data_IF_528784531876
#
_entry.id   IF_528784531876
#
_cell.length_a   1.000
_cell.length_b   1.000
_cell.length_c   1.000
_cell.angle_alpha   90.00
_cell.angle_beta   90.00
_cell.angle_gamma   90.00
#
_symmetry.space_group_name_H-M   'P 1'
#
loop_
_entity.id
_entity.type
_entity.pdbx_description
1 polymer ?
#
# COMPACT_ATOMS: atom_id res chain seq x y z
N UNK A 1 -4.29 5.27 11.83
CA UNK A 1 -3.71 4.33 12.38
C UNK A 1 -3.00 4.16 11.26
N UNK A 2 -1.40 4.58 10.69
CA UNK A 2 -0.99 4.06 9.49
C UNK A 2 -0.75 2.93 8.53
N UNK A 3 -1.48 2.55 7.38
CA UNK A 3 -1.36 1.28 7.18
C UNK A 3 -0.39 1.28 5.66
N UNK A 4 0.90 1.49 5.94
CA UNK A 4 2.24 1.73 4.88
C UNK A 4 2.06 0.52 4.53
N UNK A 5 2.48 0.76 3.09
CA UNK A 5 2.96 -0.39 2.20
C UNK A 5 4.02 -0.38 1.49
N UNK A 6 5.07 -1.27 1.18
CA UNK A 6 6.72 -0.69 0.60
C UNK A 6 6.48 -1.78 -0.77
N UNK A 7 7.14 -0.77 -1.99
CA UNK A 7 7.81 -1.02 -3.18
C UNK A 7 9.07 -1.57 -2.96
N UNK A 8 9.96 -2.22 -3.51
CA UNK A 8 11.45 -2.37 -3.22
C UNK A 8 11.75 -0.90 -4.50
N UNK A 9 13.06 -0.97 -4.03
CA UNK A 9 13.60 0.51 -5.02
C UNK A 9 13.83 0.24 -6.27
N UNK A 10 14.15 1.21 -7.11
CA UNK A 10 13.99 1.69 -8.15
C UNK A 10 15.35 0.59 -9.26
N UNK A 11 15.21 -0.75 -9.00
CA UNK A 11 15.74 -1.95 -9.08
C UNK A 11 15.32 -2.90 -8.51
N UNK A 12 13.95 -3.20 -8.59
CA UNK A 12 13.48 -4.50 -8.08
C UNK A 12 14.53 -5.67 -8.68
N UNK A 13 15.46 -6.17 -8.33
CA UNK A 13 16.09 -7.52 -9.00
C UNK A 13 15.67 -8.38 -8.62
N UNK A 14 15.16 -9.22 -9.81
CA UNK A 14 14.55 -10.95 -9.29
C UNK A 14 15.79 -11.45 -8.31
N UNK A 15 14.92 -11.85 -7.13
CA UNK A 15 15.91 -11.95 -5.65
C UNK A 15 15.35 -13.35 -5.35
N UNK A 16 14.38 -14.09 -6.17
CA UNK A 16 13.78 -15.28 -5.77
C UNK A 16 12.63 -14.78 -4.74
N UNK A 17 12.42 -15.93 -3.69
CA UNK A 17 11.00 -16.43 -3.00
C UNK A 17 10.99 -15.34 -1.41
N UNK A 18 11.34 -14.51 -1.33
CA UNK A 18 11.69 -13.53 0.20
C UNK A 18 12.79 -12.48 0.27
N UNK A 19 13.40 -11.76 1.01
CA UNK A 19 14.39 -11.14 1.10
C UNK A 19 15.82 -11.86 1.49
N UNK A 20 17.04 -11.39 0.72
CA UNK A 20 18.34 -12.04 0.71
C UNK A 20 18.53 -12.39 2.57
N UNK A 21 19.14 -13.60 2.52
CA UNK A 21 19.26 -14.70 3.71
C UNK A 21 17.90 -15.03 4.42
N UNK A 22 16.57 -15.13 3.71
CA UNK A 22 15.86 -15.67 4.36
C UNK A 22 15.03 -17.17 3.64
N UNK A 23 15.34 -17.37 2.74
CA UNK A 23 15.38 -18.63 2.05
C UNK A 23 15.48 -19.51 2.63
N UNK A 24 15.56 -20.03 4.36
CA UNK A 24 15.47 -21.13 5.27
C UNK A 24 14.52 -20.94 6.02
N UNK A 25 13.36 -19.77 5.93
CA UNK A 25 12.28 -19.81 6.52
C UNK A 25 10.96 -19.57 5.04
N UNK A 26 11.76 -19.42 4.20
CA UNK A 26 10.25 -19.43 2.98
C UNK A 26 11.58 -19.99 1.79
N UNK A 27 11.04 -21.43 1.42
CA UNK A 27 11.84 -22.20 1.17
C UNK A 27 11.04 -21.61 -1.00
N UNK A 28 12.08 -21.43 -1.89
CA UNK A 28 11.75 -20.86 -2.99
C UNK A 28 10.93 -22.08 -3.60
N UNK A 29 10.72 -23.35 -3.22
CA UNK A 29 10.08 -24.47 -3.72
C UNK A 29 9.78 -24.04 -5.45
N UNK A 30 8.68 -24.52 -6.02
CA UNK A 30 8.82 -24.13 -7.26
C UNK A 30 8.20 -22.88 -7.91
N UNK A 31 8.33 -21.96 -6.76
CA UNK A 31 7.83 -20.67 -7.31
C UNK A 31 8.82 -19.67 -7.70
N UNK A 32 10.08 -19.88 -7.72
CA UNK A 32 11.35 -18.40 -8.20
C UNK A 32 11.07 -17.90 -9.18
N UNK A 33 10.35 -18.31 -10.31
CA UNK A 33 9.51 -18.11 -11.62
C UNK A 33 8.47 -16.49 -11.31
N UNK A 34 7.59 -17.24 -10.65
CA UNK A 34 6.78 -16.03 -10.28
C UNK A 34 7.28 -14.95 -9.19
N UNK A 35 7.99 -15.61 -8.19
CA UNK A 35 8.72 -14.48 -6.69
C UNK A 35 9.40 -13.51 -7.85
N UNK A 36 10.19 -13.88 -9.13
CA UNK A 36 11.23 -12.97 -9.92
C UNK A 36 10.06 -12.14 -10.44
N UNK A 37 9.09 -12.32 -10.79
CA UNK A 37 7.85 -11.53 -11.92
C UNK A 37 7.51 -10.47 -10.60
N UNK A 38 6.84 -11.00 -9.86
CA UNK A 38 6.53 -10.48 -8.14
C UNK A 38 7.38 -8.96 -8.13
N UNK A 39 8.88 -9.10 -7.67
CA UNK A 39 9.59 -8.36 -7.58
C UNK A 39 9.71 -7.16 -8.59
N UNK A 40 9.51 -7.94 -10.05
CA UNK A 40 9.60 -7.31 -11.17
C UNK A 40 8.59 -5.95 -11.42
N UNK A 41 7.01 -6.69 -10.48
CA UNK A 41 6.14 -5.92 -10.35
C UNK A 41 5.80 -4.89 -9.65
N UNK A 42 6.55 -5.27 -8.33
CA UNK A 42 6.81 -3.80 -7.21
C UNK A 42 7.23 -2.62 -7.62
N UNK A 43 8.49 -2.52 -8.71
CA UNK A 43 9.07 -1.93 -10.01
C UNK A 43 8.55 -0.92 -10.74
N UNK A 44 7.25 -1.48 -10.94
CA UNK A 44 5.87 -0.56 -11.61
C UNK A 44 5.06 0.44 -11.32
N UNK A 45 5.58 1.65 -11.12
CA UNK A 45 4.69 2.69 -9.93
C UNK A 45 3.15 2.64 -11.18
N UNK A 46 2.83 2.14 -11.82
CA UNK A 46 0.95 1.96 -12.49
C UNK A 46 0.53 0.69 -12.01
N UNK A 47 1.23 0.17 -11.18
CA UNK A 47 0.22 -1.15 -10.16
C UNK A 47 0.71 -0.80 -8.77
N UNK A 48 -0.35 -1.08 -8.48
CA UNK A 48 -0.66 -0.83 -6.67
C UNK A 48 -0.07 -2.29 -6.45
N UNK A 49 0.25 -2.65 -4.86
CA UNK A 49 0.77 -3.92 -4.13
C UNK A 49 -0.62 -4.95 -4.63
N UNK A 50 -1.90 -4.70 -4.30
CA UNK A 50 -2.98 -5.69 -4.40
C UNK A 50 -2.70 -6.27 -5.60
N UNK A 51 -2.66 -5.42 -6.98
CA UNK A 51 -2.45 -5.77 -8.37
C UNK A 51 -1.53 -6.99 -8.00
N UNK A 52 -0.01 -5.92 -8.15
CA UNK A 52 1.20 -7.03 -7.63
C UNK A 52 0.87 -8.39 -7.13
N UNK A 53 0.62 -8.12 -5.68
CA UNK A 53 0.21 -9.76 -5.32
C UNK A 53 -1.06 -10.08 -5.45
N UNK A 54 -1.73 -10.56 -6.23
CA UNK A 54 -2.77 -11.07 -7.24
C UNK A 54 -2.39 -11.51 -8.38
N UNK A 55 -1.56 -10.71 -9.05
CA UNK A 55 -0.79 -11.37 -10.33
C UNK A 55 0.21 -12.42 -10.16
N UNK A 56 0.86 -12.34 -8.65
CA UNK A 56 1.78 -13.20 -8.36
C UNK A 56 1.09 -14.56 -7.67
N UNK A 57 0.13 -14.30 -7.19
CA UNK A 57 -0.72 -15.59 -6.79
C UNK A 57 -1.41 -16.51 -7.65
N UNK A 58 -1.80 -15.70 -8.97
CA UNK A 58 -1.78 -16.14 -10.15
C UNK A 58 -0.76 -17.14 -11.30
N UNK A 59 0.17 -16.70 -10.90
CA UNK A 59 1.41 -17.02 -11.76
C UNK A 59 2.06 -18.06 -10.92
N UNK A 60 1.68 -18.20 -9.86
CA UNK A 60 2.09 -19.36 -8.96
C UNK A 60 0.88 -20.22 -9.24
N UNK A 61 -0.63 -20.34 -9.04
CA UNK A 61 -1.24 -21.34 -9.18
C UNK A 61 -1.37 -21.42 -10.83
N UNK A 62 -0.78 -20.75 -11.56
CA UNK A 62 -0.55 -21.68 -13.49
C UNK A 62 0.94 -22.33 -13.23
N UNK A 63 1.65 -21.86 -12.24
CA UNK A 63 2.61 -23.02 -12.02
C UNK A 63 2.04 -24.61 -11.15
N UNK A 64 1.35 -24.13 -10.82
CA UNK A 64 0.37 -25.27 -9.91
C UNK A 64 -0.06 -26.46 -11.06
N UNK A 65 -1.04 -25.76 -11.96
CA UNK A 65 -1.60 -26.39 -12.52
C UNK A 65 -0.77 -27.01 -13.97
N UNK A 66 0.51 -26.46 -14.12
CA UNK A 66 1.65 -26.59 -15.04
C UNK A 66 2.41 -28.20 -14.67
N UNK A 67 2.53 -27.94 -13.53
CA UNK A 67 3.65 -28.98 -12.89
C UNK A 67 3.34 -30.08 -12.03
N UNK A 68 1.83 -30.09 -11.54
CA UNK A 68 1.41 -31.20 -10.86
C UNK A 68 0.32 -31.78 -11.27
N UNK A 69 -0.32 -32.30 -10.84
CA UNK A 69 -1.80 -33.05 -11.38
C UNK A 69 -2.42 -33.80 -9.93
N UNK A 70 -4.14 -34.00 -10.15
CA UNK A 70 -4.44 -34.39 -9.14
C UNK A 70 -4.59 -33.84 -7.81
N UNK A 71 -4.84 -34.01 -6.54
CA UNK A 71 -4.39 -33.60 -5.10
C UNK A 71 -3.16 -32.58 -5.51
N UNK A 72 -1.82 -33.28 -5.93
CA UNK A 72 -0.95 -32.19 -5.49
C UNK A 72 -1.06 -30.49 -5.97
N UNK A 73 -1.92 -30.56 -7.17
CA UNK A 73 -2.40 -29.02 -7.64
C UNK A 73 -3.08 -28.43 -6.39
N UNK A 74 -3.78 -29.14 -5.70
CA UNK A 74 -4.75 -28.25 -4.77
C UNK A 74 -3.42 -28.18 -3.50
N UNK A 75 -2.29 -28.65 -2.78
CA UNK A 75 -0.94 -29.01 -1.84
C UNK A 75 -0.89 -27.58 -2.53
N UNK A 76 -0.49 -27.80 -3.89
CA UNK A 76 0.65 -26.72 -4.31
C UNK A 76 -0.57 -24.83 -4.16
N UNK A 77 -1.47 -24.73 -4.37
CA UNK A 77 -2.27 -23.94 -4.55
C UNK A 77 -2.41 -23.48 -3.41
N UNK A 78 -2.39 -23.91 -2.41
CA UNK A 78 -2.39 -24.24 -0.64
C UNK A 78 -1.24 -22.99 -0.12
N UNK A 79 0.09 -23.83 -0.64
CA UNK A 79 1.48 -23.20 -0.98
C UNK A 79 1.30 -21.59 -1.11
N UNK A 80 0.67 -21.76 -1.98
CA UNK A 80 0.72 -20.31 -3.25
C UNK A 80 -0.01 -19.33 -2.40
N UNK A 81 -1.36 -19.78 -1.62
CA UNK A 81 -2.22 -18.83 -1.24
C UNK A 81 -1.19 -18.11 0.30
N UNK A 82 -0.72 -19.23 0.97
CA UNK A 82 0.34 -19.12 1.70
C UNK A 82 0.94 -17.59 1.29
N UNK A 83 2.22 -18.10 0.50
CA UNK A 83 2.77 -16.82 -0.30
C UNK A 83 2.21 -15.56 -0.38
N UNK A 84 1.16 -15.41 -1.57
CA UNK A 84 0.17 -14.33 -0.77
C UNK A 84 0.04 -13.49 0.54
N UNK A 85 -0.85 -14.47 0.99
CA UNK A 85 -0.89 -14.03 2.76
C UNK A 85 0.47 -13.29 3.13
N UNK A 86 1.52 -13.86 2.57
CA UNK A 86 3.16 -13.34 3.51
C UNK A 86 3.03 -12.33 2.84
N UNK A 87 3.02 -11.94 1.37
CA UNK A 87 3.38 -10.42 0.68
C UNK A 87 1.88 -9.45 1.30
N UNK A 88 0.81 -9.84 1.23
CA UNK A 88 -0.22 -8.85 1.62
C UNK A 88 -0.43 -8.42 2.60
N UNK A 89 0.53 -8.90 3.86
CA UNK A 89 0.67 -8.89 5.38
C UNK A 89 1.35 -8.42 6.16
N UNK A 90 3.07 -8.84 5.38
CA UNK A 90 4.34 -8.94 6.58
C UNK A 90 5.48 -8.19 5.79
N UNK A 91 5.33 -7.96 4.32
CA UNK A 91 6.02 -7.37 3.58
C UNK A 91 6.84 -6.36 4.31
N UNK A 92 6.49 -5.26 5.58
CA UNK A 92 7.14 -4.04 6.26
C UNK A 92 7.98 -5.20 7.33
N UNK A 93 7.45 -6.30 7.77
CA UNK A 93 8.54 -6.69 8.96
C UNK A 93 9.63 -7.21 8.55
N UNK A 94 9.77 -7.64 7.03
CA UNK A 94 10.95 -8.28 6.39
C UNK A 94 11.81 -7.62 5.82
N UNK A 95 11.25 -6.20 5.60
CA UNK A 95 12.16 -4.89 5.26
C UNK A 95 12.70 -4.31 6.47
N UNK A 96 12.18 -4.01 7.83
CA UNK A 96 13.02 -3.28 8.75
C UNK A 96 14.32 -4.30 9.19
N UNK A 97 13.84 -5.93 8.67
CA UNK A 97 14.75 -7.11 9.64
C UNK A 97 15.92 -7.02 8.32
N UNK A 98 15.62 -6.58 7.21
CA UNK A 98 16.89 -6.71 6.34
C UNK A 98 17.71 -5.35 6.44
N UNK A 99 17.40 -4.73 7.57
CA UNK A 99 18.26 -3.43 7.74
C UNK A 99 17.39 -2.02 7.12
N UNK A 100 16.48 -2.55 6.42
CA UNK A 100 16.04 -1.51 5.40
C UNK A 100 14.92 -0.45 5.83
N UNK A 101 14.75 0.97 5.97
CA UNK A 101 14.25 1.79 6.56
C UNK A 101 13.40 2.15 5.35
N UNK A 102 12.12 2.34 6.30
CA UNK A 102 10.85 2.44 6.11
C UNK A 102 10.00 3.94 6.14
N UNK A 103 10.05 5.03 5.87
CA UNK A 103 10.32 6.47 6.63
C UNK A 103 9.89 7.33 5.37
N UNK A 104 9.36 8.54 6.28
CA UNK A 104 8.77 9.56 5.43
C UNK A 104 8.37 10.39 6.17
N UNK A 105 8.63 12.09 5.50
CA UNK A 105 8.31 13.02 6.36
C UNK A 105 7.07 14.10 5.32
N UNK A 106 6.16 15.05 6.29
CA UNK A 106 5.88 15.25 5.47
C UNK A 106 6.44 17.01 5.65
N UNK A 107 6.08 17.35 4.13
CA UNK A 107 7.37 18.29 4.04
C UNK A 107 6.85 19.89 4.23
N UNK A 108 5.30 19.53 3.58
CA UNK A 108 4.22 20.80 3.67
C UNK A 108 2.95 20.36 4.12
N UNK A 109 2.18 21.34 4.54
CA UNK A 109 0.75 21.01 4.55
C UNK A 109 0.32 22.26 4.31
N UNK A 110 -0.87 22.16 3.36
CA UNK A 110 -1.37 23.47 2.83
C UNK A 110 -2.80 23.21 2.69
N UNK A 111 -3.58 24.12 3.79
CA UNK A 111 -5.29 23.55 4.09
C UNK A 111 -6.10 24.99 3.62
N UNK A 112 -7.11 24.69 3.13
CA UNK A 112 -7.77 25.99 2.43
C UNK A 112 -9.57 25.94 2.54
N UNK A 113 -9.82 26.36 3.01
CA UNK A 113 -11.16 26.47 3.03
C UNK A 113 -11.63 26.82 1.75
N UNK A 114 -12.59 26.04 0.90
CA UNK A 114 -13.53 26.21 -0.60
C UNK A 114 -14.53 27.12 -0.05
N UNK A 115 -14.59 27.98 -0.46
CA UNK A 115 -15.58 29.04 -0.66
C UNK A 115 -16.43 29.01 -1.98
N UNK A 116 -17.85 28.34 -1.55
CA UNK A 116 -18.39 27.81 -3.09
C UNK A 116 -19.87 28.59 -3.02
N UNK A 117 -20.65 29.13 -3.77
CA UNK A 117 -21.63 29.47 -4.07
C UNK A 117 -23.15 29.02 -3.20
N UNK A 118 -22.93 28.09 -3.07
CA UNK A 118 -23.88 27.61 -2.00
C UNK A 118 -24.03 27.37 -0.43
N UNK A 119 -22.90 27.69 -0.61
CA UNK A 119 -22.70 28.63 1.15
C UNK A 119 -22.44 26.82 2.29
N UNK A 120 -22.22 25.97 1.75
CA UNK A 120 -21.43 24.92 2.86
C UNK A 120 -19.94 24.66 2.51
N UNK A 121 -19.44 25.89 2.73
CA UNK A 121 -17.97 25.99 2.89
C UNK A 121 -17.19 24.29 2.91
N UNK A 122 -16.38 24.12 1.64
CA UNK A 122 -15.33 22.29 2.43
C UNK A 122 -14.38 22.89 2.94
N UNK A 123 -13.39 21.68 3.41
CA UNK A 123 -12.32 21.84 3.97
C UNK A 123 -11.38 21.07 2.81
N UNK A 124 -10.24 21.40 2.44
CA UNK A 124 -9.25 20.75 1.53
C UNK A 124 -7.68 20.80 2.06
N UNK A 125 -7.50 19.75 2.37
CA UNK A 125 -5.94 19.71 2.67
C UNK A 125 -5.16 18.64 2.12
N UNK A 126 -3.74 19.99 1.45
CA UNK A 126 -2.78 18.99 0.47
C UNK A 126 -1.52 19.18 1.29
N UNK A 127 -0.76 17.61 1.27
CA UNK A 127 -0.03 16.99 2.30
C UNK A 127 1.19 17.09 1.14
N UNK A 128 2.26 17.37 0.95
CA UNK A 128 3.46 16.58 0.44
C UNK A 128 4.18 16.12 0.90
N UNK A 129 4.33 14.71 0.92
CA UNK A 129 5.19 13.71 1.81
C UNK A 129 6.31 13.62 1.00
N UNK A 130 7.50 13.32 1.40
CA UNK A 130 8.48 12.76 1.34
C UNK A 130 9.14 11.63 1.75
N UNK A 131 9.54 10.34 0.83
CA UNK A 131 10.13 9.24 1.09
C UNK A 131 11.38 9.72 1.19
N UNK A 132 11.99 9.84 2.52
CA UNK A 132 13.46 9.65 3.28
C UNK A 132 13.64 8.31 3.45
N UNK A 133 13.29 7.47 3.18
CA UNK A 133 13.50 6.21 3.76
C UNK A 133 14.79 5.24 2.82
N UNK A 134 15.09 3.89 2.32
CA UNK A 134 15.42 3.43 1.34
C UNK A 134 14.76 2.50 1.01
N UNK A 135 13.74 2.50 0.94
CA UNK A 135 12.60 1.75 0.30
C UNK A 135 11.92 2.48 -0.75
N UNK A 136 10.82 2.55 -1.67
CA UNK A 136 9.67 2.72 -1.98
C UNK A 136 8.51 3.08 -1.44
N UNK A 137 8.08 4.03 -1.27
CA UNK A 137 6.57 3.45 -0.14
C UNK A 137 5.62 4.01 -0.91
N UNK A 138 4.15 3.45 -0.64
CA UNK A 138 3.49 3.82 -0.68
C UNK A 138 2.33 4.56 0.46
N UNK A 139 1.11 5.55 0.49
CA UNK A 139 0.73 6.10 1.66
C UNK A 139 -0.73 6.25 1.02
N UNK A 140 -1.53 6.36 2.00
CA UNK A 140 -2.96 6.74 2.04
C UNK A 140 -2.86 8.23 3.04
N UNK A 141 -3.46 9.60 3.00
CA UNK A 141 -3.70 10.60 3.19
C UNK A 141 -5.11 10.79 3.77
N UNK A 142 -5.11 10.10 5.46
CA UNK A 142 -6.58 10.30 5.98
C UNK A 142 -6.99 11.79 6.23
N UNK A 143 -8.20 12.37 6.38
CA UNK A 143 -8.86 13.31 7.35
C UNK A 143 -9.73 13.18 8.50
N UNK A 144 -9.21 13.66 9.17
CA UNK A 144 -10.02 12.79 10.76
C UNK A 144 -10.81 14.56 11.16
N UNK A 145 -11.63 13.78 11.94
CA UNK A 145 -12.73 14.63 12.34
C UNK A 145 -11.92 15.11 14.31
N UNK A 146 -12.07 16.21 14.54
CA UNK A 146 -11.90 16.55 16.03
C UNK A 146 -11.97 15.41 17.16
N UNK A 147 -13.50 14.57 17.13
CA UNK A 147 -13.81 13.38 17.34
C UNK A 147 -12.73 12.76 17.48
N UNK A 148 -12.17 12.45 15.74
CA UNK A 148 -11.14 11.28 15.98
C UNK A 148 -12.12 10.47 15.08
N UNK A 149 -13.07 10.79 14.28
CA UNK A 149 -13.65 10.07 12.90
C UNK A 149 -13.41 10.52 11.62
N UNK A 150 -12.85 9.17 11.01
CA UNK A 150 -12.10 9.20 9.89
C UNK A 150 -13.48 10.54 8.98
N UNK A 151 -12.81 11.15 8.46
CA UNK A 151 -13.73 11.96 7.52
C UNK A 151 -13.54 11.90 5.85
N UNK A 152 -12.70 11.29 5.36
CA UNK A 152 -12.29 10.81 3.77
C UNK A 152 -10.87 10.70 4.03
N UNK A 153 -10.42 9.53 2.89
CA UNK A 153 -8.87 9.15 2.88
C UNK A 153 -8.86 8.64 1.19
N UNK A 154 -7.55 9.81 1.23
CA UNK A 154 -7.03 9.83 -0.73
C UNK A 154 -5.50 9.12 -0.80
N UNK A 155 -6.06 8.41 -2.09
CA UNK A 155 -6.65 8.05 -2.80
C UNK A 155 -7.86 7.10 -2.64
N UNK A 156 -9.02 7.40 -2.85
CA UNK A 156 -9.99 6.69 -2.56
C UNK A 156 -9.96 5.11 -3.24
N UNK A 157 -8.96 4.88 -4.19
CA UNK A 157 -9.12 3.73 -5.02
C UNK A 157 -7.42 2.55 -4.74
N UNK A 158 -6.61 3.51 -4.77
CA UNK A 158 -5.33 3.48 -5.15
C UNK A 158 -4.15 4.34 -3.96
N UNK A 159 -3.40 3.79 -3.71
CA UNK A 159 -2.59 3.91 -2.83
C UNK A 159 -1.16 5.20 -3.70
N UNK A 160 -0.71 6.24 -2.89
CA UNK A 160 0.37 7.13 -3.42
C UNK A 160 1.49 6.30 -3.86
N UNK A 161 1.94 6.00 -4.42
CA UNK A 161 2.91 5.56 -4.74
C UNK A 161 4.52 6.50 -4.47
N UNK A 162 5.66 6.54 -3.91
CA UNK A 162 6.71 7.85 -3.75
C UNK A 162 8.36 6.70 -3.21
N UNK A 163 8.89 6.89 -4.53
CA UNK A 163 10.09 6.28 -4.72
C UNK A 163 10.79 7.22 -3.71
N UNK A 164 12.33 6.34 -3.09
CA UNK A 164 13.42 7.14 -2.60
C UNK A 164 13.52 8.31 -3.00
N UNK A 165 14.03 9.52 -1.89
CA UNK A 165 14.27 10.94 -2.08
C UNK A 165 13.15 11.35 -3.23
N UNK A 166 12.34 11.18 -3.79
CA UNK A 166 10.94 11.82 -4.26
C UNK A 166 9.97 12.18 -3.13
N UNK A 167 9.04 13.28 -3.69
CA UNK A 167 8.01 13.58 -3.01
C UNK A 167 6.66 13.34 -3.90
N UNK A 168 5.67 13.30 -3.11
CA UNK A 168 4.51 13.58 -3.70
C UNK A 168 3.37 13.97 -3.10
N UNK A 169 2.58 15.12 -3.78
CA UNK A 169 0.96 15.62 -3.08
C UNK A 169 0.06 14.90 -3.31
N UNK A 170 -0.78 14.66 -1.78
CA UNK A 170 -1.75 14.49 -1.96
C UNK A 170 -2.73 14.99 -1.92
N UNK A 171 -4.05 15.26 -1.88
CA UNK A 171 -5.23 16.29 -1.47
C UNK A 171 -6.43 15.38 -0.39
N UNK A 172 -7.05 15.67 0.48
CA UNK A 172 -8.11 14.86 0.82
C UNK A 172 -8.94 16.30 1.36
N UNK A 173 -9.79 16.31 1.53
CA UNK A 173 -11.42 17.18 1.59
C UNK A 173 -12.67 16.73 1.63
N UNK A 174 -13.25 17.56 2.15
CA UNK A 174 -15.01 17.31 2.42
C UNK A 174 -15.67 17.05 1.33
N UNK A 175 -15.00 17.63 -0.02
CA UNK A 175 -15.62 17.88 -1.63
C UNK A 175 -16.39 16.61 -2.19
N UNK A 176 -17.93 17.02 -1.98
CA UNK A 176 -19.10 16.27 -2.14
C UNK A 176 -20.41 15.88 -1.40
N UNK A 177 -20.45 14.99 -1.08
CA UNK A 177 -21.43 14.68 0.04
C UNK A 177 -21.34 14.92 1.32
N UNK A 178 -19.99 14.88 1.67
CA UNK A 178 -19.82 15.13 2.69
C UNK A 178 -19.67 16.01 3.74
N UNK A 179 -19.87 16.09 5.12
CA UNK A 179 -20.45 17.06 6.15
C UNK A 179 -19.46 18.74 5.92
N UNK A 180 -20.53 19.54 5.40
CA UNK A 180 -20.20 20.88 5.39
C UNK A 180 -18.64 21.56 6.88
N UNK A 181 -18.06 22.42 6.54
CA UNK A 181 -17.17 22.78 8.22
C UNK A 181 -18.00 23.13 8.93
N UNK A 182 -19.70 23.45 8.69
CA UNK A 182 -20.55 24.21 9.88
C UNK A 182 -20.91 22.98 10.51
N UNK A 183 -20.55 21.67 9.73
CA UNK A 183 -21.21 20.26 10.37
C UNK A 183 -20.33 19.91 11.23
N UNK A 184 -19.29 19.81 10.65
CA UNK A 184 -17.98 19.06 11.69
C UNK A 184 -17.59 19.84 13.03
N UNK A 185 -18.18 20.89 13.08
CA UNK A 185 -18.33 21.36 15.03
C UNK A 185 -19.38 21.21 15.89
N UNK A 186 -20.35 20.61 14.70
CA UNK A 186 -21.91 19.98 15.54
C UNK A 186 -21.92 18.69 15.66
N UNK A 187 -21.16 17.72 15.17
CA UNK A 187 -21.70 16.45 15.44
C UNK A 187 -21.63 15.72 17.12
N UNK A 188 -22.62 15.43 17.40
CA UNK A 188 -22.48 14.43 18.14
C UNK A 188 -21.52 13.62 18.96
N UNK A 189 -20.64 13.04 19.81
CA UNK A 189 -19.93 11.92 19.59
C UNK A 189 -20.45 10.68 19.61
N UNK A 190 -20.82 10.48 19.16
CA UNK A 190 -21.59 8.86 18.29
C UNK A 190 -20.55 7.67 19.05
N UNK A 191 -20.35 7.45 20.33
CA UNK A 191 -20.01 6.62 21.07
C UNK A 191 -19.69 5.07 20.49
N UNK A 192 -19.26 4.54 19.89
CA UNK A 192 -19.72 3.51 19.46
C UNK A 192 -18.14 2.23 20.13
#
# INVERSE_FOLDING_TARGET
MFSFWIAPPAIAQANGCGPQNFDFLIPDGPFTEACNRHDLCYSDVNIDQAGCDRRFQQDMYAICERDYSGSNVSYCKAIADYYYRAVANFGEVFITLDGRKVSGEIVTVNARRIDDWLGDDEFEACVTFKNNGTVNTEYDLELYSQSGSLIDREPDTYEVNVQVGYSAQTCVGTDGIYPSISDLGNQPQQNH
#
